data_IF_489150770631
#
_entry.id   IF_489150770631
#
_cell.length_a   1.000
_cell.length_b   1.000
_cell.length_c   1.000
_cell.angle_alpha   90.00
_cell.angle_beta   90.00
_cell.angle_gamma   90.00
#
_symmetry.space_group_name_H-M   'P 1'
#
loop_
_entity.id
_entity.type
_entity.pdbx_description
1 polymer ?
#
# COMPACT_ATOMS: atom_id res chain seq x y z
N UNK A 1 -7.27 27.22 14.51
CA UNK A 1 -6.12 26.64 14.95
C UNK A 1 -5.35 25.84 14.22
N UNK A 2 -4.16 25.97 13.71
CA UNK A 2 -3.21 25.26 12.59
C UNK A 2 -3.57 23.93 12.94
N UNK A 3 -3.53 22.73 11.85
CA UNK A 3 -4.01 21.66 12.17
C UNK A 3 -2.11 20.64 12.46
N UNK A 4 -1.94 20.25 13.88
CA UNK A 4 -0.36 20.08 13.79
C UNK A 4 0.33 19.31 12.95
N UNK A 5 -0.58 17.86 12.61
CA UNK A 5 -0.29 16.90 11.67
C UNK A 5 0.33 17.35 10.73
N UNK A 6 -0.34 18.22 9.56
CA UNK A 6 0.52 19.29 8.72
C UNK A 6 1.28 19.94 8.61
N UNK A 7 1.33 20.31 9.75
CA UNK A 7 2.65 21.22 10.39
C UNK A 7 4.02 20.20 10.38
N UNK A 8 3.45 18.71 11.24
CA UNK A 8 4.75 17.59 11.27
C UNK A 8 4.88 17.25 9.45
N UNK A 9 4.06 17.10 8.96
CA UNK A 9 4.69 16.92 7.63
C UNK A 9 5.44 17.88 6.58
N UNK A 10 5.52 19.21 7.53
CA UNK A 10 6.76 20.19 6.66
C UNK A 10 7.62 20.00 7.67
N UNK A 11 7.94 19.11 8.69
CA UNK A 11 9.15 19.48 9.51
C UNK A 11 9.79 18.02 9.39
N UNK A 12 9.54 16.92 9.63
CA UNK A 12 9.48 15.49 9.31
C UNK A 12 10.87 15.47 8.34
N UNK A 13 10.67 16.20 7.16
CA UNK A 13 11.79 16.30 6.29
C UNK A 13 12.79 16.72 6.61
N UNK A 14 13.21 17.39 8.02
CA UNK A 14 14.08 17.43 8.76
C UNK A 14 15.03 15.81 9.01
N UNK A 15 14.36 14.98 9.71
CA UNK A 15 14.39 13.94 10.02
C UNK A 15 14.83 12.72 8.89
N UNK A 16 14.28 12.92 7.72
CA UNK A 16 13.80 12.21 6.79
C UNK A 16 15.57 12.45 6.27
N UNK A 17 16.01 10.73 5.75
CA UNK A 17 17.73 10.71 4.98
C UNK A 17 17.12 10.34 3.44
N UNK A 18 17.79 10.81 2.15
CA UNK A 18 17.74 9.94 1.31
C UNK A 18 18.59 8.97 1.51
N UNK A 19 18.34 7.62 0.99
CA UNK A 19 19.60 6.26 0.60
C UNK A 19 19.46 6.28 -0.81
N UNK A 20 19.96 7.41 -2.02
CA UNK A 20 19.56 7.41 -3.09
C UNK A 20 19.81 8.86 -3.14
N UNK A 21 20.75 9.62 -3.87
CA UNK A 21 20.45 10.94 -4.00
C UNK A 21 19.92 11.17 -5.62
N UNK A 22 19.89 12.57 -5.58
CA UNK A 22 18.86 13.05 -6.39
C UNK A 22 19.82 12.56 -8.17
N UNK A 23 21.41 12.87 -7.89
CA UNK A 23 22.20 12.14 -9.19
C UNK A 23 22.32 10.92 -9.68
N UNK A 24 22.44 9.86 -8.95
CA UNK A 24 21.88 8.50 -8.77
C UNK A 24 20.81 8.14 -9.50
N UNK A 25 19.36 8.88 -8.72
CA UNK A 25 18.14 8.74 -9.35
C UNK A 25 17.91 9.24 -11.05
N UNK A 26 18.84 10.05 -11.25
CA UNK A 26 18.21 10.57 -13.03
C UNK A 26 19.61 9.14 -13.56
N UNK A 27 20.33 9.03 -13.02
CA UNK A 27 21.25 8.44 -13.51
C UNK A 27 20.80 6.66 -14.32
N UNK A 28 20.26 6.05 -13.26
CA UNK A 28 19.07 4.82 -13.09
C UNK A 28 18.03 5.05 -14.21
N UNK A 29 17.24 6.42 -14.30
CA UNK A 29 16.49 6.09 -15.23
C UNK A 29 17.34 6.63 -16.59
N UNK A 30 18.43 7.39 -17.00
CA UNK A 30 18.87 7.43 -18.09
C UNK A 30 19.73 6.05 -18.46
N UNK A 31 20.19 5.10 -17.99
CA UNK A 31 21.02 3.96 -17.82
C UNK A 31 19.63 3.09 -18.20
N UNK A 32 18.68 3.29 -18.10
CA UNK A 32 17.58 2.00 -18.41
C UNK A 32 16.92 2.55 -20.26
N UNK A 33 16.49 4.08 -20.04
CA UNK A 33 16.61 4.16 -21.40
C UNK A 33 17.30 4.00 -22.28
N UNK A 34 18.74 4.62 -21.90
CA UNK A 34 20.03 3.90 -22.70
C UNK A 34 20.04 2.30 -23.50
N UNK A 35 19.82 1.32 -22.17
CA UNK A 35 20.08 -0.03 -22.08
C UNK A 35 18.67 -0.32 -23.20
N UNK A 36 17.75 0.20 -23.22
CA UNK A 36 16.32 -0.30 -23.84
C UNK A 36 16.55 0.10 -25.73
N UNK A 37 17.26 0.87 -26.09
CA UNK A 37 17.86 1.54 -26.86
C UNK A 37 17.08 2.68 -27.39
N UNK A 38 16.57 3.48 -26.37
CA UNK A 38 15.73 4.78 -26.80
C UNK A 38 16.31 5.92 -27.28
N UNK A 39 16.48 6.56 -28.60
CA UNK A 39 16.34 7.31 -29.29
C UNK A 39 16.22 8.94 -28.93
N UNK A 40 16.74 10.08 -29.01
CA UNK A 40 16.23 11.29 -28.91
C UNK A 40 15.19 11.71 -29.91
N UNK A 41 14.65 10.98 -31.28
CA UNK A 41 13.84 10.70 -31.73
C UNK A 41 12.67 9.64 -31.48
N UNK A 42 12.62 9.15 -30.47
CA UNK A 42 11.64 8.30 -29.85
C UNK A 42 10.60 8.93 -29.08
N UNK A 43 9.67 8.22 -28.87
CA UNK A 43 8.40 8.65 -27.72
C UNK A 43 9.65 8.76 -26.35
N UNK A 44 9.42 9.72 -25.16
CA UNK A 44 10.10 9.90 -24.39
C UNK A 44 8.91 9.64 -23.09
N UNK A 45 9.05 8.82 -22.53
CA UNK A 45 8.49 8.49 -21.55
C UNK A 45 8.45 9.99 -20.33
N UNK A 46 7.27 10.51 -19.97
CA UNK A 46 7.32 11.15 -18.78
C UNK A 46 7.68 10.13 -17.23
N UNK A 47 8.60 10.48 -16.54
CA UNK A 47 8.32 10.33 -15.19
C UNK A 47 7.78 10.81 -13.88
N UNK A 48 7.12 10.11 -13.34
CA UNK A 48 6.19 10.08 -12.07
C UNK A 48 7.19 9.58 -10.74
N UNK A 49 7.84 10.18 -9.83
CA UNK A 49 8.77 10.09 -8.74
C UNK A 49 8.08 9.81 -7.53
N UNK A 50 7.52 8.48 -6.60
CA UNK A 50 7.63 8.34 -5.21
C UNK A 50 8.65 8.62 -4.19
N UNK A 51 8.84 9.80 -3.95
CA UNK A 51 10.30 9.64 -2.84
C UNK A 51 9.50 9.93 -1.67
N UNK A 52 8.43 9.42 -1.37
CA UNK A 52 8.62 8.81 0.09
C UNK A 52 9.13 7.17 0.05
N UNK A 53 9.44 6.31 -0.46
CA UNK A 53 10.10 5.05 -0.57
C UNK A 53 11.43 4.96 -0.27
N UNK A 54 12.14 6.51 -0.82
CA UNK A 54 13.72 6.47 -0.42
C UNK A 54 13.55 7.09 0.48
N UNK A 55 12.88 8.00 0.94
CA UNK A 55 13.29 8.74 2.20
C UNK A 55 13.02 7.95 3.32
N UNK A 56 14.16 8.20 4.47
CA UNK A 56 14.04 6.91 5.75
C UNK A 56 14.65 7.45 6.17
N UNK A 57 13.61 7.34 7.96
CA UNK A 57 13.51 8.02 8.84
C UNK A 57 13.78 7.21 10.06
N UNK A 58 14.64 7.50 11.46
CA UNK A 58 15.02 6.74 12.52
C UNK A 58 13.70 6.80 13.47
N UNK A 59 12.93 5.88 13.44
CA UNK A 59 11.19 5.97 13.97
C UNK A 59 11.77 6.35 15.09
N UNK A 60 12.46 5.82 16.17
CA UNK A 60 12.75 5.60 17.42
C UNK A 60 13.29 7.19 17.79
N UNK A 61 13.43 8.17 16.86
CA UNK A 61 14.22 9.74 16.86
C UNK A 61 12.73 10.64 16.70
N UNK A 62 11.68 10.22 16.42
CA UNK A 62 10.32 11.05 16.03
C UNK A 62 9.81 11.72 17.68
N UNK A 63 10.00 13.12 17.91
CA UNK A 63 9.90 14.12 18.94
C UNK A 63 8.20 13.35 19.94
N UNK A 64 7.54 13.13 19.48
CA UNK A 64 6.34 12.70 20.11
C UNK A 64 6.07 10.94 20.32
N UNK A 65 7.47 10.36 20.13
CA UNK A 65 6.90 8.76 20.74
C UNK A 65 7.66 9.03 22.15
N UNK A 66 7.48 7.89 23.08
CA UNK A 66 7.33 7.35 24.05
C UNK A 66 8.14 6.60 24.50
N UNK A 67 8.95 6.32 25.25
CA UNK A 67 10.30 5.40 25.34
C UNK A 67 9.60 3.64 25.51
N UNK A 68 8.39 3.65 25.86
CA UNK A 68 7.78 2.05 25.73
C UNK A 68 7.86 1.57 24.48
N UNK A 69 7.24 2.78 23.63
CA UNK A 69 7.02 2.17 22.41
C UNK A 69 8.27 2.40 21.46
N UNK A 70 9.51 3.67 21.49
CA UNK A 70 10.89 3.35 21.12
C UNK A 70 11.42 1.68 21.50
N UNK A 71 11.11 1.44 22.90
CA UNK A 71 11.94 -0.06 23.44
C UNK A 71 10.76 -0.94 22.58
N UNK A 72 9.67 -1.35 22.19
CA UNK A 72 8.74 -2.23 21.18
C UNK A 72 9.27 -1.84 19.96
N UNK A 73 9.32 -0.64 19.00
CA UNK A 73 9.96 -0.49 18.02
C UNK A 73 11.16 -1.38 17.80
N UNK A 74 11.97 -0.78 18.66
CA UNK A 74 13.43 -1.58 18.95
C UNK A 74 13.64 -3.33 18.80
N UNK A 75 12.64 -3.45 19.74
CA UNK A 75 12.51 -5.04 19.83
C UNK A 75 11.99 -5.61 18.78
N UNK A 76 11.07 -5.21 17.67
CA UNK A 76 10.73 -5.32 16.39
C UNK A 76 11.41 -5.47 15.18
N UNK A 77 12.19 -4.31 15.75
CA UNK A 77 13.14 -4.21 14.25
C UNK A 77 14.82 -4.69 14.39
N UNK A 78 15.10 -5.09 15.72
CA UNK A 78 16.32 -6.26 15.75
C UNK A 78 16.19 -7.03 15.41
N UNK A 79 15.11 -7.69 14.38
CA UNK A 79 14.89 -8.78 13.26
C UNK A 79 15.39 -8.34 12.19
N UNK A 80 16.76 -9.16 11.76
CA UNK A 80 17.13 -8.15 10.14
C UNK A 80 15.97 -8.71 8.97
N UNK A 81 15.28 -8.29 8.01
CA UNK A 81 14.70 -8.54 6.95
C UNK A 81 15.22 -10.09 6.52
N UNK A 82 14.24 -10.75 6.27
CA UNK A 82 14.51 -12.24 6.03
C UNK A 82 15.59 -12.35 4.68
N UNK A 83 15.65 -10.92 3.63
CA UNK A 83 16.22 -10.77 2.28
C UNK A 83 16.01 -8.84 2.43
N UNK A 84 17.03 -8.45 2.73
CA UNK A 84 17.31 -6.94 2.74
C UNK A 84 17.02 -6.29 1.08
N UNK A 85 17.90 -7.22 -0.16
CA UNK A 85 17.51 -7.00 -1.28
C UNK A 85 16.72 -6.76 -1.49
N UNK A 86 15.78 -7.53 -1.30
CA UNK A 86 13.95 -7.36 -1.53
C UNK A 86 13.36 -6.23 -1.07
N UNK A 87 13.93 -6.12 0.17
CA UNK A 87 13.61 -4.73 0.70
C UNK A 87 13.82 -3.36 -0.53
N UNK A 88 15.17 -3.25 -0.25
CA UNK A 88 16.13 -2.53 -1.50
C UNK A 88 14.82 -2.05 -2.66
N UNK A 89 14.50 -3.84 -3.24
CA UNK A 89 14.30 -3.70 -4.86
C UNK A 89 12.60 -3.09 -4.32
N UNK A 90 12.10 -3.26 -3.87
CA UNK A 90 10.61 -3.27 -3.54
C UNK A 90 10.40 -1.14 -3.44
N UNK A 91 11.64 -0.68 -2.20
CA UNK A 91 11.49 0.54 -2.51
C UNK A 91 12.16 1.32 -3.46
N UNK A 92 13.03 0.56 -4.76
CA UNK A 92 13.27 1.69 -5.68
C UNK A 92 12.37 1.18 -6.96
N UNK A 93 11.54 0.17 -6.84
CA UNK A 93 10.28 -0.36 -7.66
C UNK A 93 10.01 0.68 -7.26
N UNK A 94 9.17 0.74 -6.41
CA UNK A 94 7.93 1.95 -5.85
C UNK A 94 8.28 3.43 -6.42
N UNK A 95 9.85 3.31 -6.22
CA UNK A 95 10.22 5.31 -6.50
C UNK A 95 9.68 5.27 -7.91
N UNK A 96 9.77 4.62 -8.81
CA UNK A 96 9.83 4.64 -10.46
C UNK A 96 8.94 4.31 -10.94
N UNK A 97 7.63 5.55 -11.87
CA UNK A 97 6.53 5.26 -12.63
C UNK A 97 6.57 5.73 -13.69
N UNK A 98 7.02 5.11 -14.89
CA UNK A 98 6.78 5.95 -16.29
C UNK A 98 5.38 6.21 -16.58
N UNK A 99 4.98 7.02 -17.25
CA UNK A 99 3.60 6.98 -18.43
C UNK A 99 4.35 7.05 -19.30
N UNK A 100 3.56 6.73 -20.40
CA UNK A 100 3.71 6.75 -21.69
C UNK A 100 2.62 7.12 -22.63
N UNK A 101 2.72 9.29 -22.66
CA UNK A 101 1.79 9.47 -23.88
C UNK A 101 1.41 9.01 -25.36
N UNK A 102 0.48 8.90 -25.47
CA UNK A 102 0.27 8.61 -27.29
C UNK A 102 1.02 7.36 -28.26
N UNK A 103 1.08 6.47 -27.17
CA UNK A 103 1.40 4.85 -27.42
C UNK A 103 0.36 4.20 -28.81
N UNK A 104 0.99 4.39 -30.54
CA UNK A 104 -0.05 4.77 -31.25
C UNK A 104 0.30 3.67 -32.10
N UNK A 105 1.67 3.67 -32.09
CA UNK A 105 2.22 2.31 -32.64
C UNK A 105 2.91 1.36 -31.90
N UNK A 106 2.90 -0.19 -32.63
CA UNK A 106 3.29 -1.24 -32.37
C UNK A 106 5.25 -1.15 -31.40
N UNK A 107 5.22 -0.73 -32.08
CA UNK A 107 6.60 -0.15 -32.16
C UNK A 107 7.02 0.35 -30.49
N UNK A 108 6.40 1.36 -30.63
CA UNK A 108 6.46 2.42 -29.03
C UNK A 108 6.03 1.60 -27.62
N UNK A 109 5.14 0.61 -27.92
CA UNK A 109 4.31 -0.18 -26.58
C UNK A 109 5.82 -1.12 -26.55
N UNK A 110 6.29 -1.54 -27.56
CA UNK A 110 7.81 -2.55 -27.86
C UNK A 110 8.89 -1.92 -26.95
N UNK A 111 9.38 -0.45 -27.15
CA UNK A 111 9.87 -0.15 -26.73
C UNK A 111 9.78 0.56 -24.96
N UNK A 112 8.65 0.45 -24.73
CA UNK A 112 8.27 0.86 -23.43
C UNK A 112 8.15 -0.45 -22.85
N UNK A 113 7.94 -1.63 -23.00
CA UNK A 113 8.17 -2.53 -22.73
C UNK A 113 9.62 -3.19 -22.28
N UNK A 114 10.93 -2.95 -23.18
CA UNK A 114 11.62 -2.89 -23.06
C UNK A 114 12.66 -2.04 -22.18
N UNK A 115 11.96 -0.51 -22.14
CA UNK A 115 12.87 0.45 -20.90
C UNK A 115 11.97 0.14 -19.34
N UNK A 116 11.40 -0.54 -19.09
CA UNK A 116 10.45 -1.20 -18.08
C UNK A 116 10.97 -2.37 -17.87
N UNK A 117 11.90 -3.18 -18.63
CA UNK A 117 12.53 -4.62 -18.09
C UNK A 117 14.16 -4.17 -17.90
N UNK A 118 14.46 -3.13 -18.65
CA UNK A 118 15.66 -2.59 -18.20
C UNK A 118 15.82 -1.89 -17.21
N UNK A 119 14.73 -0.76 -16.86
CA UNK A 119 14.89 -0.23 -15.36
C UNK A 119 14.86 -1.68 -14.01
N UNK A 120 13.69 -2.64 -14.42
CA UNK A 120 14.02 -3.59 -13.59
C UNK A 120 15.19 -4.12 -13.65
N UNK A 121 15.79 -4.54 -14.29
CA UNK A 121 17.37 -4.98 -14.20
C UNK A 121 18.14 -4.20 -13.56
N UNK A 122 18.26 -3.00 -13.56
CA UNK A 122 19.30 -1.74 -12.85
C UNK A 122 18.78 -2.08 -11.41
N UNK A 123 17.73 -2.13 -11.48
CA UNK A 123 16.87 -1.65 -9.89
C UNK A 123 17.55 -3.31 -8.98
N UNK A 124 17.29 -4.15 -9.58
CA UNK A 124 17.67 -5.27 -9.44
C UNK A 124 19.15 -5.36 -9.15
N UNK A 125 20.04 -4.97 -9.60
CA UNK A 125 21.49 -4.41 -9.65
C UNK A 125 21.76 -3.86 -8.14
N UNK A 126 20.95 -2.51 -8.30
CA UNK A 126 21.55 -1.35 -7.34
C UNK A 126 21.05 -2.02 -5.87
N UNK A 127 19.49 -2.52 -5.71
CA UNK A 127 19.13 -3.22 -4.76
C UNK A 127 20.03 -4.01 -3.68
N UNK A 128 20.85 -4.75 -4.38
CA UNK A 128 21.93 -5.31 -4.12
C UNK A 128 22.98 -4.85 -3.84
N UNK A 129 23.18 -3.47 -4.01
CA UNK A 129 24.60 -2.81 -3.69
C UNK A 129 24.27 -1.65 -2.36
N UNK A 130 22.48 -1.64 -2.40
CA UNK A 130 22.20 -0.47 -1.23
C UNK A 130 21.71 -1.04 0.26
N UNK A 131 21.83 -3.16 -0.23
CA UNK A 131 20.75 -3.98 0.86
C UNK A 131 21.86 -3.67 2.17
N UNK A 132 23.09 -3.60 2.30
CA UNK A 132 23.94 -3.51 3.74
C UNK A 132 23.15 -2.04 4.32
N UNK A 133 23.16 -1.10 3.54
CA UNK A 133 22.97 -0.32 4.56
C UNK A 133 21.39 -0.18 5.16
N UNK A 134 20.25 -0.72 4.90
CA UNK A 134 18.90 -1.20 5.03
C UNK A 134 19.31 -2.32 6.13
N UNK A 135 20.17 -3.32 6.00
CA UNK A 135 20.45 -3.78 7.13
C UNK A 135 20.94 -3.97 7.97
N UNK A 136 22.03 -2.52 8.21
CA UNK A 136 22.71 -2.08 9.61
C UNK A 136 22.19 -0.97 10.17
N UNK A 137 20.86 -0.69 9.81
CA UNK A 137 20.35 0.47 9.87
C UNK A 137 18.99 0.10 10.93
N UNK A 138 19.18 -0.01 12.52
CA UNK A 138 18.40 -0.69 13.43
C UNK A 138 16.87 -0.11 13.11
N UNK A 139 16.91 1.21 13.28
CA UNK A 139 15.93 2.19 12.91
C UNK A 139 15.15 2.78 11.53
N UNK A 140 15.92 2.90 10.53
CA UNK A 140 15.87 3.38 9.39
C UNK A 140 14.81 2.63 8.30
N UNK A 141 13.73 3.71 7.51
CA UNK A 141 12.76 2.72 7.30
C UNK A 141 12.06 3.80 6.44
N UNK A 142 11.01 3.27 5.24
CA UNK A 142 10.91 4.44 4.45
C UNK A 142 9.93 5.35 5.53
N UNK A 143 9.64 6.23 4.87
CA UNK A 143 8.99 7.78 5.59
C UNK A 143 7.16 7.28 5.32
N UNK A 144 6.88 6.93 4.21
CA UNK A 144 5.61 6.86 3.81
C UNK A 144 4.45 5.65 5.14
N UNK A 145 4.71 5.19 5.80
CA UNK A 145 3.79 4.79 7.29
C UNK A 145 4.01 5.93 8.03
N UNK A 146 4.69 6.72 8.23
CA UNK A 146 4.40 8.41 9.10
C UNK A 146 3.35 8.96 8.51
N UNK A 147 3.97 9.11 7.02
CA UNK A 147 3.05 10.04 6.23
C UNK A 147 1.77 9.49 6.29
N UNK A 148 1.59 8.41 6.10
CA UNK A 148 0.11 8.25 6.08
C UNK A 148 -0.97 8.65 7.57
N UNK A 149 0.29 7.90 8.25
CA UNK A 149 -0.43 8.60 9.73
C UNK A 149 -0.66 9.26 10.16
N UNK A 150 0.51 10.84 9.76
CA UNK A 150 0.21 12.16 9.54
C UNK A 150 -1.15 12.71 8.76
N UNK A 151 -1.36 11.77 7.61
CA UNK A 151 -2.23 12.54 6.65
C UNK A 151 -4.19 12.05 7.54
N UNK A 152 -3.84 10.54 7.94
CA UNK A 152 -4.74 10.25 8.66
C UNK A 152 -5.28 11.24 9.69
N UNK A 153 -4.49 11.00 10.88
CA UNK A 153 -4.67 12.06 12.00
C UNK A 153 -4.72 13.85 11.84
N UNK A 154 -4.43 14.04 9.92
CA UNK A 154 -5.01 15.36 10.55
C UNK A 154 -6.27 15.59 9.44
N UNK A 155 -7.17 14.34 9.38
CA UNK A 155 -8.40 14.10 9.22
C UNK A 155 -9.21 13.89 10.42
N UNK A 156 -8.60 13.04 11.23
CA UNK A 156 -9.66 12.42 11.93
C UNK A 156 -10.12 13.85 13.28
N UNK A 157 -11.66 14.15 13.90
CA UNK A 157 -11.91 14.64 14.23
C UNK A 157 -11.21 15.29 15.80
N UNK A 158 -10.85 16.14 16.44
CA UNK A 158 -10.00 16.10 17.62
C UNK A 158 -10.48 15.55 18.95
N UNK A 159 -12.09 15.81 18.97
CA UNK A 159 -12.48 15.15 20.25
C UNK A 159 -12.45 13.43 19.96
N UNK A 160 -12.29 12.93 18.17
CA UNK A 160 -12.32 11.39 18.75
C UNK A 160 -10.89 11.32 18.82
N UNK A 161 -10.19 12.09 18.72
CA UNK A 161 -8.44 12.12 18.59
C UNK A 161 -8.78 11.72 20.54
N UNK A 162 -9.05 13.30 21.12
CA UNK A 162 -8.95 13.05 22.58
C UNK A 162 -9.41 12.00 23.15
N UNK A 163 -10.81 11.50 22.72
CA UNK A 163 -11.18 10.18 23.39
C UNK A 163 -10.48 9.04 23.97
N UNK A 164 -9.60 9.07 23.36
CA UNK A 164 -9.11 7.24 22.86
C UNK A 164 -7.65 7.72 22.98
N UNK A 165 -7.08 9.02 23.55
CA UNK A 165 -5.49 8.52 22.91
C UNK A 165 -4.81 8.50 21.94
N UNK A 166 -4.96 8.76 20.72
CA UNK A 166 -4.79 8.29 19.28
C UNK A 166 -3.55 9.46 19.21
N UNK A 167 -3.11 10.51 19.81
CA UNK A 167 -2.47 11.76 20.07
C UNK A 167 -1.30 10.87 20.08
N UNK A 168 -1.35 9.56 21.13
CA UNK A 168 -0.18 8.55 21.94
C UNK A 168 0.38 7.35 20.89
N UNK A 169 -0.34 7.29 19.80
CA UNK A 169 0.30 5.96 18.89
C UNK A 169 1.54 6.45 17.98
N UNK A 170 2.06 5.39 18.36
CA UNK A 170 3.50 5.32 17.02
C UNK A 170 3.43 4.46 16.33
N UNK A 171 3.28 4.80 15.11
CA UNK A 171 3.57 4.12 13.77
C UNK A 171 4.93 3.72 13.31
N UNK A 172 5.11 2.63 12.87
CA UNK A 172 6.49 2.37 12.28
C UNK A 172 5.93 1.54 11.23
N UNK A 173 7.14 0.83 10.02
CA UNK A 173 6.95 -0.20 8.67
C UNK A 173 7.94 -1.06 9.56
N UNK A 174 7.33 -2.48 9.63
CA UNK A 174 8.02 -3.91 10.14
C UNK A 174 8.94 -4.32 8.49
N UNK A 175 10.45 -5.09 9.63
CA UNK A 175 10.99 -5.74 8.29
C UNK A 175 10.23 -7.25 7.60
N UNK A 176 9.22 -7.25 7.60
CA UNK A 176 8.24 -8.21 7.09
C UNK A 176 7.31 -7.93 5.53
N UNK A 177 7.98 -9.37 4.62
CA UNK A 177 7.36 -9.11 3.29
C UNK A 177 5.88 -9.91 3.09
N UNK A 178 5.03 -9.79 3.74
CA UNK A 178 3.78 -10.41 3.88
C UNK A 178 2.70 -8.85 3.78
N UNK A 179 1.64 -8.68 2.92
CA UNK A 179 0.63 -8.20 3.13
C UNK A 179 -0.69 -7.91 4.45
N UNK A 180 0.42 -7.33 5.31
CA UNK A 180 -0.22 -7.28 6.44
C UNK A 180 0.08 -5.72 7.16
N UNK A 181 -1.04 -5.29 8.27
CA UNK A 181 -0.63 -4.65 9.31
C UNK A 181 -1.33 -4.99 10.69
N UNK A 182 -0.73 -4.51 11.66
CA UNK A 182 -1.44 -4.80 12.60
C UNK A 182 -1.03 -3.12 13.84
N UNK A 183 -2.31 -3.17 15.15
CA UNK A 183 -2.17 -2.44 16.54
C UNK A 183 -2.00 -3.29 17.58
N UNK A 184 -0.82 -2.74 18.41
CA UNK A 184 -1.23 -3.19 19.28
C UNK A 184 -1.27 -2.49 20.85
N UNK A 185 -1.84 -2.32 21.87
CA UNK A 185 -1.80 -1.73 23.19
C UNK A 185 -0.96 -2.15 24.08
N UNK A 186 0.03 -0.84 24.43
CA UNK A 186 1.08 -0.94 25.06
C UNK A 186 0.54 -0.64 26.88
N UNK A 187 1.03 -0.59 27.81
CA UNK A 187 0.85 -0.14 29.46
C UNK A 187 0.02 1.02 29.11
N UNK A 188 1.20 1.87 29.12
CA UNK A 188 0.54 3.60 28.83
C UNK A 188 0.35 4.41 27.30
N UNK A 189 0.70 3.64 26.18
CA UNK A 189 0.72 3.54 25.02
C UNK A 189 0.35 2.33 24.10
N UNK A 190 0.60 3.15 22.55
CA UNK A 190 -0.27 2.37 21.45
C UNK A 190 0.50 2.22 20.70
N UNK A 191 0.80 0.90 19.38
CA UNK A 191 1.61 0.74 18.40
C UNK A 191 0.67 0.65 16.98
N UNK A 192 1.30 1.02 15.91
CA UNK A 192 0.60 0.92 14.62
C UNK A 192 1.85 -0.02 14.01
N UNK A 193 2.21 -0.95 13.30
CA UNK A 193 3.16 -1.61 12.86
C UNK A 193 2.37 -2.16 11.45
N UNK A 194 2.74 -1.91 9.96
CA UNK A 194 3.08 -1.45 8.88
C UNK A 194 4.13 -3.01 8.02
N UNK A 195 3.62 -3.84 7.28
CA UNK A 195 4.65 -4.53 7.09
C UNK A 195 5.25 -3.55 5.66
N UNK A 196 6.41 -3.47 5.49
CA UNK A 196 7.30 -2.63 4.11
C UNK A 196 6.85 -2.57 2.85
N UNK A 197 6.26 -4.27 2.84
CA UNK A 197 6.35 -4.36 1.29
C UNK A 197 4.85 -4.32 0.79
N UNK A 198 3.54 -3.89 1.81
CA UNK A 198 2.50 -3.88 1.62
C UNK A 198 2.61 -2.54 0.57
N UNK A 199 2.52 -1.11 0.61
CA UNK A 199 2.63 -0.47 -0.09
C UNK A 199 3.42 -0.85 -1.83
N UNK A 200 4.58 -1.14 -1.85
CA UNK A 200 4.48 -1.84 -3.22
C UNK A 200 4.19 -3.04 -3.83
N UNK A 201 3.55 -3.61 -3.07
CA UNK A 201 2.53 -4.78 -3.64
C UNK A 201 1.53 -4.25 -3.90
N UNK A 202 0.84 -2.86 -3.62
CA UNK A 202 -0.85 -2.40 -3.82
C UNK A 202 0.02 -1.21 -4.82
N UNK A 203 1.10 -1.02 -4.84
CA UNK A 203 1.15 -0.04 -6.16
C UNK A 203 1.45 -1.12 -7.25
N UNK A 204 2.05 -2.04 -7.40
CA UNK A 204 1.76 -3.25 -8.12
C UNK A 204 0.75 -3.72 -8.95
N UNK A 205 -0.29 -4.29 -7.82
CA UNK A 205 -1.83 -4.26 -8.22
C UNK A 205 -2.45 -3.71 -8.75
N UNK A 206 -2.49 -1.70 -8.18
CA UNK A 206 -3.03 -0.86 -8.92
C UNK A 206 -2.33 -0.71 -10.34
N UNK A 207 -0.92 -0.67 -10.79
CA UNK A 207 -0.60 -0.65 -12.15
C UNK A 207 -0.75 -1.70 -12.97
N UNK A 208 -0.90 -2.83 -12.20
CA UNK A 208 -1.67 -4.09 -13.38
C UNK A 208 -2.77 -4.05 -13.23
N UNK A 209 -4.04 -3.58 -12.53
CA UNK A 209 -5.33 -3.34 -13.23
C UNK A 209 -5.41 -2.22 -14.00
N UNK A 210 -4.75 -0.98 -13.65
CA UNK A 210 -4.93 -0.25 -14.32
C UNK A 210 -4.41 -0.34 -15.82
N UNK A 211 -2.87 -0.76 -16.17
CA UNK A 211 -2.99 -1.49 -16.97
C UNK A 211 -3.41 -2.17 -18.49
N UNK A 212 -4.08 -2.88 -17.28
CA UNK A 212 -5.19 -4.18 -18.38
C UNK A 212 -6.69 -3.21 -18.60
N UNK A 213 -6.61 -2.31 -17.52
CA UNK A 213 -7.86 -1.41 -17.87
C UNK A 213 -7.93 -0.29 -19.02
N UNK A 214 -6.83 0.44 -19.03
CA UNK A 214 -6.53 1.53 -20.01
C UNK A 214 -6.01 0.28 -20.91
N UNK A 215 -6.02 -1.01 -21.20
CA UNK A 215 -5.50 -1.16 -22.39
C UNK A 215 -6.66 -1.99 -23.51
N UNK A 216 -7.91 -1.94 -22.51
CA UNK A 216 -8.92 -3.30 -23.13
C UNK A 216 -8.85 -3.66 -24.52
N UNK A 217 -9.17 -2.07 -25.04
CA UNK A 217 -9.05 -2.29 -27.16
C UNK A 217 -7.73 -2.24 -27.76
N UNK A 218 -6.88 -2.36 -27.12
CA UNK A 218 -5.54 -2.97 -27.71
C UNK A 218 -5.29 -4.58 -27.63
N UNK A 219 -6.02 -5.46 -26.57
CA UNK A 219 -5.12 -6.28 -25.91
C UNK A 219 -5.39 -7.41 -26.83
N UNK A 220 -6.78 -7.46 -27.74
CA UNK A 220 -6.53 -8.88 -28.34
C UNK A 220 -6.80 -10.12 -27.39
N UNK A 221 -7.47 -11.64 -28.09
CA UNK A 221 -7.77 -12.81 -27.42
C UNK A 221 -6.68 -13.06 -26.83
N UNK A 222 -5.24 -12.92 -26.52
CA UNK A 222 -4.31 -13.27 -25.71
C UNK A 222 -4.58 -12.41 -24.27
N UNK A 223 -4.94 -11.56 -24.19
CA UNK A 223 -4.70 -10.67 -23.16
C UNK A 223 -4.81 -11.50 -21.95
N UNK A 224 -5.68 -12.21 -21.35
CA UNK A 224 -5.91 -12.78 -20.18
C UNK A 224 -4.70 -13.78 -19.69
N UNK A 225 -4.34 -14.65 -20.47
CA UNK A 225 -3.22 -15.72 -20.90
C UNK A 225 -2.29 -14.76 -20.18
N UNK A 226 -1.69 -13.06 -21.43
CA UNK A 226 -0.84 -12.33 -20.51
C UNK A 226 -0.60 -12.09 -19.02
N UNK A 227 -2.43 -11.56 -18.85
CA UNK A 227 -2.35 -11.20 -17.63
C UNK A 227 -1.97 -12.38 -16.10
N UNK A 228 -2.22 -13.21 -16.69
CA UNK A 228 -1.87 -14.65 -15.93
C UNK A 228 -0.47 -14.84 -15.45
N UNK A 229 0.29 -14.32 -16.88
CA UNK A 229 1.67 -14.65 -16.85
C UNK A 229 2.36 -13.32 -15.97
N UNK A 230 2.13 -12.34 -15.36
CA UNK A 230 2.22 -11.03 -15.33
C UNK A 230 1.76 -11.18 -13.31
N UNK A 231 0.89 -11.33 -13.58
CA UNK A 231 0.44 -11.49 -11.81
C UNK A 231 1.05 -12.68 -11.43
N UNK A 232 1.33 -13.62 -12.10
CA UNK A 232 2.19 -15.05 -10.94
C UNK A 232 2.89 -14.85 -10.37
N UNK A 233 4.26 -14.63 -11.06
CA UNK A 233 5.13 -14.09 -9.60
C UNK A 233 4.36 -13.44 -8.77
N UNK A 234 3.62 -12.23 -8.37
CA UNK A 234 3.05 -11.74 -7.31
C UNK A 234 2.58 -12.49 -6.48
N UNK A 235 1.66 -13.78 -7.22
CA UNK A 235 1.03 -14.71 -6.14
C UNK A 235 2.30 -15.33 -5.71
N UNK A 236 3.18 -16.18 -6.65
CA UNK A 236 4.17 -16.74 -6.11
C UNK A 236 4.93 -16.10 -4.73
N UNK A 237 5.30 -14.89 -4.52
CA UNK A 237 5.91 -14.06 -3.97
C UNK A 237 4.81 -14.12 -2.21
N UNK A 238 3.49 -13.62 -2.29
CA UNK A 238 2.68 -14.14 -1.32
C UNK A 238 2.72 -15.44 -0.59
N UNK A 239 3.19 -16.34 -1.49
CA UNK A 239 3.23 -17.85 -0.75
C UNK A 239 4.98 -17.76 -0.79
N UNK A 240 5.45 -17.26 -0.50
CA UNK A 240 6.88 -17.47 -0.13
C UNK A 240 7.90 -18.09 -1.23
N UNK A 241 7.60 -18.37 -2.66
CA UNK A 241 7.90 -18.93 -3.39
C UNK A 241 8.74 -18.50 -4.44
N UNK A 242 8.35 -17.09 -3.89
CA UNK A 242 9.33 -16.23 -5.01
C UNK A 242 10.02 -14.70 -4.48
N UNK A 243 11.51 -14.57 -4.93
CA UNK A 243 11.79 -13.10 -4.19
C UNK A 243 11.11 -12.10 -4.67
N UNK A 244 11.20 -10.87 -3.98
CA UNK A 244 10.40 -9.49 -4.41
C UNK A 244 11.17 -8.82 -5.93
N UNK A 245 12.69 -9.28 -6.02
CA UNK A 245 13.08 -9.34 -7.43
C UNK A 245 12.90 -10.27 -8.39
N UNK A 246 11.51 -10.89 -8.33
CA UNK A 246 11.49 -11.66 -9.46
C UNK A 246 9.30 -10.90 -9.93
N UNK A 247 9.37 -9.86 -9.32
CA UNK A 247 8.38 -8.71 -9.22
C UNK A 247 8.68 -8.27 -10.32
N UNK A 248 8.71 -8.69 -12.27
CA UNK A 248 8.73 -7.93 -12.86
C UNK A 248 7.47 -8.25 -13.46
N UNK A 249 6.87 -6.95 -13.78
CA UNK A 249 6.05 -6.63 -14.39
C UNK A 249 5.78 -5.92 -16.03
N UNK A 250 5.12 -6.50 -16.83
CA UNK A 250 5.71 -5.58 -18.41
C UNK A 250 4.53 -4.93 -18.21
N UNK A 251 3.68 -4.26 -17.28
CA UNK A 251 2.61 -3.18 -17.01
C UNK A 251 2.73 -1.79 -17.58
N UNK A 252 2.48 -1.67 -18.89
CA UNK A 252 2.65 -0.26 -19.37
C UNK A 252 1.57 0.97 -18.28
N UNK A 253 1.68 1.81 -18.11
CA UNK A 253 0.79 3.05 -18.18
C UNK A 253 0.84 4.34 -19.22
N UNK A 254 -0.69 4.12 -19.90
CA UNK A 254 -1.32 4.91 -21.31
C UNK A 254 -0.94 6.39 -21.07
N UNK A 255 -0.82 6.99 -19.70
CA UNK A 255 -1.38 8.94 -19.67
C UNK A 255 -0.42 8.67 -18.35
N UNK A 256 0.02 10.14 -18.18
CA UNK A 256 -0.10 10.75 -17.12
C UNK A 256 -1.01 10.49 -15.64
N UNK A 257 -2.28 10.61 -16.44
CA UNK A 257 -3.66 10.12 -14.89
C UNK A 257 -3.96 8.99 -15.18
N UNK A 258 -3.51 8.20 -15.75
CA UNK A 258 -3.08 6.50 -15.56
C UNK A 258 -2.02 6.40 -13.95
N UNK A 259 -0.64 6.56 -14.38
CA UNK A 259 0.07 6.74 -13.35
C UNK A 259 -0.60 7.80 -11.80
N UNK A 260 -1.15 8.81 -12.22
CA UNK A 260 -1.37 9.70 -11.11
C UNK A 260 -2.63 8.97 -10.27
N UNK A 261 -3.31 8.01 -11.17
CA UNK A 261 -4.38 7.29 -10.40
C UNK A 261 -3.73 6.32 -9.48
N UNK A 262 -2.31 5.50 -10.19
CA UNK A 262 -1.82 4.59 -9.44
C UNK A 262 -1.67 5.14 -8.15
N UNK A 263 -0.70 6.32 -8.10
CA UNK A 263 -0.55 6.80 -6.75
C UNK A 263 -1.21 7.04 -5.90
N UNK A 264 -2.72 7.65 -6.54
CA UNK A 264 -3.76 8.05 -5.31
C UNK A 264 -4.59 6.87 -5.10
N UNK A 265 -4.70 5.73 -5.81
CA UNK A 265 -5.31 4.52 -4.98
C UNK A 265 -4.42 4.06 -4.25
N UNK A 266 -3.43 3.76 -4.59
CA UNK A 266 -2.37 3.28 -2.96
C UNK A 266 -2.64 4.63 -2.19
N UNK A 267 -2.29 5.67 -1.98
CA UNK A 267 -1.96 5.87 -0.93
C UNK A 267 -3.61 6.05 -0.22
N UNK A 268 -4.59 6.31 -0.86
CA UNK A 268 -6.09 5.82 -0.29
C UNK A 268 -6.11 4.80 0.46
N UNK A 269 -5.98 3.99 -0.37
CA UNK A 269 -5.82 2.35 0.14
C UNK A 269 -4.75 2.27 1.61
N UNK A 270 -3.50 2.71 1.38
CA UNK A 270 -2.91 2.76 2.90
C UNK A 270 -3.34 3.89 4.02
N UNK A 271 -3.79 4.92 3.52
CA UNK A 271 -4.57 5.70 4.73
C UNK A 271 -5.84 5.11 5.32
N UNK A 272 -6.67 4.22 4.63
CA UNK A 272 -7.92 3.29 4.83
C UNK A 272 -6.89 2.30 5.70
N UNK A 273 -6.06 1.66 5.33
CA UNK A 273 -5.39 0.52 6.38
C UNK A 273 -5.06 1.56 7.62
N UNK A 274 -4.50 2.44 7.98
CA UNK A 274 -4.23 3.24 8.59
C UNK A 274 -5.19 3.21 10.24
N UNK A 275 -6.38 3.90 9.18
CA UNK A 275 -7.31 4.55 10.06
C UNK A 275 -8.33 3.18 10.67
N UNK A 276 -8.27 2.01 9.58
CA UNK A 276 -8.99 0.75 10.65
C UNK A 276 -8.13 0.16 11.56
N UNK A 277 -6.62 0.18 11.11
CA UNK A 277 -5.68 0.15 13.01
C UNK A 277 -5.70 0.83 13.51
N UNK A 278 -6.16 2.19 13.35
CA UNK A 278 -6.61 3.57 14.87
C UNK A 278 -8.09 3.03 15.12
N UNK A 279 -8.96 2.40 14.44
CA UNK A 279 -9.91 1.59 14.47
C UNK A 279 -10.16 0.69 15.45
N UNK A 280 -8.94 0.00 15.45
CA UNK A 280 -8.97 -0.94 16.78
C UNK A 280 -8.33 -0.72 17.76
N UNK A 281 -7.51 0.32 18.22
CA UNK A 281 -6.81 1.16 18.84
C UNK A 281 -7.83 1.93 19.69
N UNK A 282 -9.02 3.19 18.75
CA UNK A 282 -9.91 3.36 18.99
C UNK A 282 -10.90 2.43 20.31
N UNK A 283 -11.60 1.44 19.80
CA UNK A 283 -12.65 0.59 20.41
C UNK A 283 -11.31 -0.40 21.23
N UNK A 284 -10.51 -0.04 21.44
CA UNK A 284 -9.36 -1.49 22.50
C UNK A 284 -9.38 -2.75 22.41
N UNK A 285 -9.59 -2.92 20.90
CA UNK A 285 -9.63 -4.49 20.20
C UNK A 285 -8.56 -5.17 20.39
N UNK A 286 -6.99 -4.89 20.51
CA UNK A 286 -6.20 -6.27 21.54
C UNK A 286 -6.00 -6.27 22.47
N UNK A 287 -7.15 -5.08 23.72
CA UNK A 287 -7.69 -5.75 24.72
C UNK A 287 -8.87 -6.61 24.47
N UNK A 288 -9.82 -6.63 23.97
CA UNK A 288 -11.07 -7.80 23.56
C UNK A 288 -10.43 -8.41 23.09
N UNK A 289 -9.51 -8.67 22.20
CA UNK A 289 -8.66 -10.11 21.96
C UNK A 289 -8.35 -10.93 23.01
N UNK A 290 -7.39 -10.41 23.92
CA UNK A 290 -7.04 -11.42 24.93
C UNK A 290 -7.58 -12.07 25.77
N UNK A 291 -9.03 -11.56 25.51
CA UNK A 291 -10.39 -11.75 26.68
C UNK A 291 -10.89 -12.93 25.97
N UNK A 292 -11.05 -12.95 24.92
CA UNK A 292 -12.10 -13.75 23.83
C UNK A 292 -11.00 -15.28 23.47
N UNK A 293 -10.06 -15.59 23.91
CA UNK A 293 -9.10 -16.08 23.32
C UNK A 293 -9.72 -17.60 24.20
N UNK A 294 -9.87 -18.84 23.56
CA UNK A 294 -10.51 -19.94 23.96
C UNK A 294 -12.07 -19.92 24.49
N UNK A 295 -12.80 -19.41 23.92
CA UNK A 295 -14.70 -18.97 24.37
C UNK A 295 -15.02 -19.95 22.37
N UNK A 296 -15.92 -20.57 23.39
CA UNK A 296 -17.00 -20.90 22.39
C UNK A 296 -17.15 -20.24 20.91
N UNK A 297 -17.49 -19.17 20.64
CA UNK A 297 -17.80 -17.92 19.93
C UNK A 297 -16.66 -17.63 19.29
N UNK A 298 -15.40 -17.82 19.95
CA UNK A 298 -14.36 -16.75 19.70
C UNK A 298 -13.97 -16.04 18.26
N UNK A 299 -13.90 -16.71 17.33
CA UNK A 299 -14.05 -16.26 15.40
C UNK A 299 -15.39 -15.44 15.58
N UNK A 300 -16.23 -14.96 15.84
CA UNK A 300 -17.12 -14.84 15.41
C UNK A 300 -17.19 -13.28 15.96
N UNK A 301 -16.67 -13.35 17.39
CA UNK A 301 -16.05 -12.52 18.03
C UNK A 301 -15.00 -11.37 17.03
N UNK A 302 -14.39 -12.47 17.13
CA UNK A 302 -13.09 -11.74 15.90
C UNK A 302 -13.16 -10.76 14.88
N UNK A 303 -14.23 -11.77 14.14
CA UNK A 303 -14.97 -11.44 13.18
C UNK A 303 -15.91 -9.53 13.29
N UNK A 304 -16.73 -9.13 14.23
CA UNK A 304 -17.32 -8.54 14.96
C UNK A 304 -16.19 -7.08 14.92
N UNK A 305 -15.12 -7.47 15.53
CA UNK A 305 -13.86 -6.56 15.89
C UNK A 305 -13.51 -5.74 14.81
N UNK A 306 -13.15 -6.77 13.62
CA UNK A 306 -12.43 -6.35 12.43
C UNK A 306 -14.18 -5.36 11.69
N UNK A 307 -14.99 -5.84 11.27
CA UNK A 307 -16.42 -5.14 11.45
C UNK A 307 -16.11 -3.78 11.90
N UNK A 308 -15.72 -3.71 13.07
CA UNK A 308 -16.11 -2.44 14.03
C UNK A 308 -15.24 -1.57 13.50
N UNK A 309 -14.18 -1.98 13.50
CA UNK A 309 -12.84 -1.16 12.56
C UNK A 309 -13.02 -0.51 11.39
N UNK A 310 -13.56 -1.83 10.59
CA UNK A 310 -13.83 -0.75 9.09
C UNK A 310 -15.19 -0.21 9.26
N UNK A 311 -15.90 -0.04 10.04
CA UNK A 311 -17.14 0.84 10.59
C UNK A 311 -16.34 2.26 10.80
N UNK A 312 -15.60 2.51 11.86
CA UNK A 312 -14.69 3.27 11.97
C UNK A 312 -14.43 4.12 11.37
N UNK A 313 -13.20 3.25 10.38
CA UNK A 313 -12.41 4.23 9.42
C UNK A 313 -13.47 4.87 8.38
N UNK A 314 -14.29 3.88 7.52
CA UNK A 314 -15.88 4.72 6.93
C UNK A 314 -16.28 5.64 7.68
N UNK A 315 -17.06 5.47 8.87
CA UNK A 315 -17.69 7.11 9.65
C UNK A 315 -16.35 8.25 9.81
N UNK A 316 -15.35 8.07 9.93
CA UNK A 316 -14.74 9.15 10.14
C UNK A 316 -14.85 10.08 8.36
N UNK A 317 -14.64 8.76 7.20
CA UNK A 317 -14.74 9.31 5.69
C UNK A 317 -15.64 10.15 5.49
N UNK A 318 -16.96 9.23 6.17
CA UNK A 318 -18.38 9.96 6.18
C UNK A 318 -18.21 11.62 6.59
N UNK A 319 -17.79 11.60 7.77
CA UNK A 319 -17.64 12.75 8.82
C UNK A 319 -17.44 13.90 8.33
N UNK A 320 -16.32 13.34 7.24
CA UNK A 320 -15.61 14.89 5.99
C UNK A 320 -16.66 15.49 5.59
N UNK A 321 -17.81 14.86 4.82
CA UNK A 321 -18.82 15.41 3.79
C UNK A 321 -19.93 16.00 5.24
N UNK A 322 -20.10 15.72 6.18
CA UNK A 322 -21.19 16.07 6.94
C UNK A 322 -20.40 17.86 7.48
N UNK A 323 -19.25 17.72 8.30
CA UNK A 323 -18.56 19.30 8.00
C UNK A 323 -18.47 20.12 6.62
N UNK A 324 -19.12 19.56 5.67
CA UNK A 324 -18.84 20.82 4.46
C UNK A 324 -20.58 20.59 4.39
N UNK A 325 -21.56 20.11 4.81
CA UNK A 325 -22.87 20.12 4.48
C UNK A 325 -23.51 21.61 4.06
N UNK A 326 -23.10 22.79 5.02
CA UNK A 326 -23.42 23.56 4.96
C UNK A 326 -23.04 24.48 3.96
N UNK A 327 -22.55 24.12 3.19
CA UNK A 327 -21.28 24.75 1.87
C UNK A 327 -21.30 23.62 0.45
N UNK A 328 -22.30 24.57 -0.23
CA UNK A 328 -22.45 23.46 -1.24
C UNK A 328 -21.42 22.91 -1.67
N UNK A 329 -20.65 23.69 -2.60
CA UNK A 329 -19.40 23.85 -3.67
C UNK A 329 -18.09 22.93 -2.58
N UNK A 330 -17.91 22.89 -1.42
CA UNK A 330 -17.58 22.65 -0.66
C UNK A 330 -17.95 20.73 -0.42
N UNK A 331 -19.05 20.74 0.09
CA UNK A 331 -20.15 19.65 -0.46
C UNK A 331 -19.55 18.47 -1.45
N UNK A 332 -19.71 19.33 -2.67
CA UNK A 332 -19.45 18.41 -4.12
C UNK A 332 -18.09 18.06 -3.82
N UNK A 333 -17.24 18.59 -3.50
CA UNK A 333 -15.83 18.59 -3.42
C UNK A 333 -15.55 17.40 -2.71
N UNK A 334 -15.95 17.44 -1.79
CA UNK A 334 -15.91 15.79 -0.44
C UNK A 334 -16.72 15.30 -0.97
N UNK A 335 -17.38 14.95 -1.38
CA UNK A 335 -18.35 14.22 -1.82
C UNK A 335 -17.92 13.20 -2.97
N UNK A 336 -16.93 14.03 -4.08
CA UNK A 336 -16.14 13.47 -4.99
C UNK A 336 -15.19 12.74 -4.12
N UNK A 337 -14.26 13.72 -3.31
CA UNK A 337 -12.78 12.73 -2.10
C UNK A 337 -13.42 11.66 -2.09
N UNK A 338 -14.57 11.50 -1.05
CA UNK A 338 -15.33 10.07 -0.57
C UNK A 338 -15.84 9.40 -1.72
N UNK A 339 -15.85 9.36 -2.50
CA UNK A 339 -16.37 8.13 -3.66
C UNK A 339 -14.98 8.00 -4.22
N UNK A 340 -13.85 8.81 -4.18
CA UNK A 340 -12.86 8.13 -4.86
C UNK A 340 -12.04 7.02 -3.33
N UNK A 341 -12.08 8.04 -2.71
CA UNK A 341 -11.92 6.70 -1.45
C UNK A 341 -12.34 5.15 -1.17
N UNK A 342 -13.83 5.79 -1.49
CA UNK A 342 -14.43 4.28 -1.33
C UNK A 342 -14.04 2.96 -2.61
N UNK A 343 -13.79 3.65 -3.56
CA UNK A 343 -13.46 3.13 -4.55
C UNK A 343 -11.77 2.15 -4.35
N UNK A 344 -11.26 3.06 -4.15
CA UNK A 344 -10.11 2.56 -3.58
C UNK A 344 -10.02 1.66 -2.36
N UNK A 345 -10.89 1.45 -1.63
CA UNK A 345 -10.61 0.72 -0.51
C UNK A 345 -11.96 -0.73 -1.27
N UNK A 346 -12.73 -0.58 -1.84
CA UNK A 346 -13.30 -1.62 -2.85
C UNK A 346 -12.14 -2.11 -3.74
N UNK A 347 -11.57 -1.87 -4.24
CA UNK A 347 -10.32 -2.26 -4.86
C UNK A 347 -9.51 -3.14 -3.86
N UNK A 348 -9.03 -2.54 -2.69
CA UNK A 348 -8.30 -2.77 -1.63
C UNK A 348 -9.31 -4.61 -1.35
N UNK A 349 -10.51 -4.72 -1.17
CA UNK A 349 -10.81 -5.99 -0.44
C UNK A 349 -11.10 -7.13 -1.81
N UNK A 350 -10.70 -6.06 -3.15
CA UNK A 350 -10.92 -7.27 -4.47
C UNK A 350 -9.93 -7.64 -4.37
N UNK A 351 -8.60 -7.07 -4.16
CA UNK A 351 -7.21 -7.50 -4.20
C UNK A 351 -6.78 -8.64 -3.12
N UNK A 352 -7.26 -8.86 -2.15
CA UNK A 352 -7.41 -9.05 -0.52
C UNK A 352 -7.75 -10.49 -0.90
N UNK A 353 -9.33 -10.79 -1.47
CA UNK A 353 -9.68 -11.59 -2.05
C UNK A 353 -9.16 -12.49 -2.92
N UNK A 354 -8.82 -11.89 -4.19
CA UNK A 354 -8.06 -12.18 -5.37
C UNK A 354 -6.47 -13.09 -4.11
N UNK A 355 -5.42 -12.32 -3.73
CA UNK A 355 -4.64 -12.88 -3.07
C UNK A 355 -4.37 -13.85 -2.37
N UNK A 356 -6.11 -14.35 -1.27
CA UNK A 356 -6.41 -15.21 -0.31
C UNK A 356 -6.50 -16.41 -1.54
N UNK A 357 -7.87 -16.44 -2.46
CA UNK A 357 -8.37 -17.73 -3.25
C UNK A 357 -7.23 -18.32 -4.21
N UNK A 358 -6.21 -16.72 -4.66
CA UNK A 358 -4.60 -17.59 -5.58
C UNK A 358 -4.01 -18.29 -4.48
N UNK A 359 -3.41 -17.94 -2.88
CA UNK A 359 -2.79 -19.09 -2.05
C UNK A 359 -3.41 -20.32 -1.85
N UNK A 360 -4.70 -19.66 -1.84
CA UNK A 360 -5.81 -21.23 -1.63
C UNK A 360 -5.34 -22.49 -2.81
N UNK A 361 -5.51 -22.19 -3.87
CA UNK A 361 -5.44 -22.66 -5.46
C UNK A 361 -4.07 -22.94 -5.42
N UNK A 362 -3.32 -22.74 -5.17
CA UNK A 362 -1.81 -23.03 -5.00
C UNK A 362 -1.41 -23.77 -4.51
N UNK A 363 -2.23 -23.76 -2.90
CA UNK A 363 -1.66 -24.88 -1.69
C UNK A 363 -2.52 -25.99 -2.33
N UNK A 364 -3.51 -26.00 -2.78
CA UNK A 364 -4.17 -27.51 -3.19
C UNK A 364 -3.70 -28.28 -4.18
N UNK A 365 -3.12 -26.69 -5.30
CA UNK A 365 -2.39 -27.88 -6.54
C UNK A 365 -0.98 -28.28 -5.90
N UNK A 366 -0.22 -27.50 -5.39
CA UNK A 366 1.59 -28.14 -4.83
C UNK A 366 1.45 -29.46 -4.14
N UNK A 367 -0.04 -29.65 -3.62
CA UNK A 367 0.07 -30.74 -2.04
C UNK A 367 0.59 -30.77 -0.86
N UNK A 368 1.23 -29.16 -0.66
CA UNK A 368 1.24 -28.39 0.51
C UNK A 368 -0.17 -28.72 1.22
N UNK A 369 0.07 -29.58 2.24
CA UNK A 369 -0.90 -29.03 3.79
C UNK A 369 -1.00 -27.68 3.19
N UNK A 370 -2.06 -26.83 2.99
CA UNK A 370 -2.24 -25.63 4.01
C UNK A 370 -2.21 -25.99 5.39
N UNK A 371 -0.39 -25.33 5.74
CA UNK A 371 -0.53 -24.81 7.20
C UNK A 371 -1.58 -23.70 7.17
N UNK A 372 -2.71 -24.05 7.43
CA UNK A 372 -3.74 -22.88 7.51
C UNK A 372 -3.14 -22.16 8.26
N UNK A 373 -2.57 -20.88 7.88
CA UNK A 373 -2.61 -19.67 8.04
C UNK A 373 -4.15 -19.87 9.28
N UNK A 374 -4.24 -20.01 10.38
CA UNK A 374 -4.75 -20.24 11.64
C UNK A 374 -6.56 -19.60 11.15
N UNK A 375 -7.55 -20.48 11.04
CA UNK A 375 -8.36 -20.40 10.57
C UNK A 375 -8.92 -18.59 10.19
N UNK A 376 -9.33 -18.66 9.31
CA UNK A 376 -8.92 -17.04 9.17
C UNK A 376 -8.86 -16.08 10.03
N UNK A 377 -8.30 -15.70 11.32
CA UNK A 377 -8.89 -14.66 12.01
C UNK A 377 -9.71 -13.12 11.94
N UNK A 378 -9.79 -12.98 10.35
CA UNK A 378 -10.52 -12.13 10.04
C UNK A 378 -11.50 -12.70 8.94
N UNK A 379 -12.84 -11.72 9.26
CA UNK A 379 -13.66 -12.06 8.12
C UNK A 379 -13.66 -12.41 7.21
N UNK A 380 -13.92 -12.78 5.67
CA UNK A 380 -14.01 -12.72 4.58
C UNK A 380 -13.85 -11.54 3.31
N UNK A 381 -12.61 -11.20 2.69
CA UNK A 381 -12.51 -10.27 2.16
C UNK A 381 -14.34 -9.16 1.37
N UNK A 382 -14.89 -10.56 1.21
CA UNK A 382 -16.14 -10.31 0.39
C UNK A 382 -17.50 -10.00 1.16
N UNK A 383 -16.98 -10.01 2.71
CA UNK A 383 -17.99 -9.90 3.69
C UNK A 383 -17.93 -8.61 4.35
N UNK A 384 -16.30 -8.33 4.43
CA UNK A 384 -16.38 -6.63 4.55
C UNK A 384 -16.53 -5.88 3.62
N UNK A 385 -16.26 -5.85 2.10
CA UNK A 385 -16.87 -5.17 0.81
C UNK A 385 -18.45 -4.71 0.96
N UNK A 386 -18.93 -6.28 1.44
CA UNK A 386 -20.74 -6.06 1.32
C UNK A 386 -20.85 -4.94 1.92
N UNK A 387 -20.56 -5.24 3.62
CA UNK A 387 -20.92 -4.46 4.79
C UNK A 387 -20.22 -2.96 3.94
N UNK A 388 -18.96 -2.71 3.65
CA UNK A 388 -18.76 -0.96 3.42
C UNK A 388 -19.89 -0.85 2.40
N UNK A 389 -20.00 -1.46 1.27
CA UNK A 389 -21.44 -0.70 -0.15
C UNK A 389 -22.37 -0.34 0.97
N UNK A 390 -22.79 -1.64 1.72
CA UNK A 390 -24.07 -1.41 2.94
C UNK A 390 -24.06 -0.21 3.03
N UNK A 391 -23.06 0.29 3.90
CA UNK A 391 -22.47 1.48 4.53
C UNK A 391 -22.15 2.64 3.93
N UNK A 392 -22.03 2.65 3.16
CA UNK A 392 -21.52 3.50 1.99
C UNK A 392 -22.89 4.14 1.27
N UNK A 393 -23.60 3.48 1.15
CA UNK A 393 -25.12 3.89 0.04
C UNK A 393 -24.80 4.49 -1.31
N UNK A 394 -24.08 3.71 -1.11
CA UNK A 394 -23.23 3.94 -2.62
C UNK A 394 -23.82 2.93 -3.82
N UNK A 395 -24.40 3.03 -5.11
CA UNK A 395 -24.46 1.36 -6.06
C UNK A 395 -23.01 1.96 -6.53
N UNK A 396 -22.43 0.52 -6.77
CA UNK A 396 -21.34 0.24 -7.80
C UNK A 396 -21.53 0.68 -9.13
N UNK A 397 -20.90 1.84 -9.20
CA UNK A 397 -20.92 2.84 -10.46
C UNK A 397 -19.62 3.33 -10.98
N UNK A 398 -18.36 3.01 -10.13
CA UNK A 398 -16.88 2.61 -10.61
C UNK A 398 -16.78 1.94 -11.81
N UNK A 399 -16.46 2.15 -12.50
CA UNK A 399 -16.30 1.35 -14.17
C UNK A 399 -14.96 0.42 -13.96
N UNK A 400 -13.70 1.27 -13.13
CA UNK A 400 -12.59 0.59 -12.52
C UNK A 400 -13.03 -0.81 -11.33
N UNK A 401 -13.89 -0.86 -10.98
CA UNK A 401 -14.20 -1.66 -10.05
C UNK A 401 -15.29 -2.97 -10.05
N UNK A 402 -16.17 -2.52 -11.06
CA UNK A 402 -16.87 -3.49 -12.09
C UNK A 402 -15.83 -3.99 -12.94
N UNK A 403 -14.90 -3.60 -13.44
CA UNK A 403 -14.11 -4.29 -14.41
C UNK A 403 -12.98 -5.24 -13.86
N UNK A 404 -12.24 -4.76 -12.57
CA UNK A 404 -11.68 -5.18 -11.53
C UNK A 404 -12.46 -6.53 -10.71
N UNK A 405 -13.49 -6.77 -10.52
CA UNK A 405 -14.49 -7.55 -10.15
C UNK A 405 -14.97 -8.83 -10.92
N UNK A 406 -14.41 -8.29 -12.53
CA UNK A 406 -14.57 -9.72 -13.26
C UNK A 406 -12.86 -10.20 -13.40
N UNK A 407 -12.72 -9.19 -13.12
CA UNK A 407 -10.65 -9.17 -13.76
C UNK A 407 -10.75 -10.54 -12.67
N UNK A 408 -10.12 -10.58 -11.79
CA UNK A 408 -9.87 -11.10 -10.24
C UNK A 408 -10.77 -12.04 -9.49
#
# INVERSE_FOLDING_TARGET
MENKYIAYMGTDNLLCKPIIDGERISLISFQAMYMAGLKETDLIPKMIMDLEQIQVLDYTQIPEIEREQVDYISQKLRVSPFAPEDLAFLALKSLYCYSWDNLTFQEDAILALKVESALNHILKKISVEIAGDLIYQDSLLPYWVRLSYLRVMSKIPEEVIGRSNLKSVACFPNKKKSFNAFSTMLQSSSVVGFNYALEPILKILNRFLIHFYSTQDLSGSSRIARAWGEILPVVRYFNNDASASDLVSGCILISQDDATTVHRLVADQIDFIMMHELGHLFHAHPRKLSQIVGIEDELEKRHELEIEADKFAHEIYKSWCYEAYDNPEKLETKLNEYAALIEAVELLFIFMRFVDESKSLINEKVGRKSTSSTESTHPSSDTRLSVLRKLSGLEVNSPIVQYAETFF
#
